data_IF_560928919199
#
_entry.id   IF_560928919199
#
_cell.length_a   1.000
_cell.length_b   1.000
_cell.length_c   1.000
_cell.angle_alpha   90.00
_cell.angle_beta   90.00
_cell.angle_gamma   90.00
#
_symmetry.space_group_name_H-M   'P 1'
#
loop_
_entity.id
_entity.type
_entity.pdbx_description
1 polymer ?
#
# COMPACT_ATOMS: atom_id res chain seq x y z
N UNK A 1 8.31 26.52 29.24
CA UNK A 1 7.05 27.40 28.10
C UNK A 1 7.58 26.92 26.49
N UNK A 2 9.17 27.32 26.13
CA UNK A 2 9.35 27.10 24.78
C UNK A 2 9.33 25.88 24.44
N UNK A 3 9.78 24.88 24.96
CA UNK A 3 9.90 23.29 24.75
C UNK A 3 8.71 22.60 24.74
N UNK A 4 7.60 23.24 25.37
CA UNK A 4 6.22 22.91 25.18
C UNK A 4 5.73 22.56 24.23
N UNK A 5 5.45 24.53 23.45
CA UNK A 5 4.81 24.53 22.48
C UNK A 5 5.62 24.26 21.17
N UNK A 6 7.32 23.51 20.98
CA UNK A 6 7.39 23.03 19.75
C UNK A 6 7.23 21.78 20.05
N UNK A 7 7.14 21.26 21.48
CA UNK A 7 6.54 19.61 21.00
C UNK A 7 5.29 19.47 20.27
N UNK A 8 3.97 20.84 21.43
CA UNK A 8 2.84 20.33 20.37
C UNK A 8 2.79 20.79 19.34
N UNK A 9 3.25 21.61 19.01
CA UNK A 9 3.74 22.13 17.22
C UNK A 9 4.00 20.68 16.57
N UNK A 10 5.15 19.97 16.83
CA UNK A 10 5.75 18.85 15.96
C UNK A 10 4.29 17.63 16.17
N UNK A 11 3.65 17.34 17.40
CA UNK A 11 2.15 16.86 17.36
C UNK A 11 1.15 16.88 16.49
N UNK A 12 1.08 17.91 16.33
CA UNK A 12 -0.37 18.86 15.20
C UNK A 12 0.38 18.63 13.61
N UNK A 13 1.79 18.70 13.65
CA UNK A 13 1.91 18.29 11.70
C UNK A 13 2.08 17.10 11.57
N UNK A 14 2.16 16.12 12.42
CA UNK A 14 1.66 14.33 11.96
C UNK A 14 0.48 14.40 11.27
N UNK A 15 -0.72 14.99 11.97
CA UNK A 15 -2.30 14.60 11.59
C UNK A 15 -2.74 14.60 10.05
N UNK A 16 -1.29 15.57 9.32
CA UNK A 16 -1.61 15.79 7.83
C UNK A 16 -1.08 14.64 6.85
N UNK A 17 -0.63 13.77 7.51
CA UNK A 17 0.24 12.39 6.84
C UNK A 17 -1.29 11.61 6.16
N UNK A 18 -2.02 12.33 5.45
CA UNK A 18 -3.06 11.37 4.49
C UNK A 18 -2.33 9.83 3.64
N UNK A 19 -2.70 9.12 3.93
CA UNK A 19 -2.12 7.80 2.95
C UNK A 19 -3.48 7.61 2.52
N UNK A 20 -3.14 8.07 0.92
CA UNK A 20 -4.21 7.72 0.12
C UNK A 20 -3.84 6.16 -0.24
N UNK A 21 -5.16 5.69 0.15
CA UNK A 21 -5.66 4.02 -0.10
C UNK A 21 -5.85 4.01 -1.94
N UNK A 22 -5.37 2.55 -2.50
CA UNK A 22 -5.89 2.31 -3.63
C UNK A 22 -6.98 1.58 -3.56
N UNK A 23 -8.42 1.94 -4.19
CA UNK A 23 -9.26 1.06 -4.51
C UNK A 23 -9.44 0.60 -5.73
N UNK A 24 -10.10 -0.28 -5.96
CA UNK A 24 -10.33 -1.11 -7.26
C UNK A 24 -11.94 -1.65 -7.13
N UNK A 25 -12.49 -1.40 -7.98
CA UNK A 25 -13.96 -1.67 -8.28
C UNK A 25 -14.26 -2.69 -9.38
N UNK A 26 -14.55 -4.00 -9.77
CA UNK A 26 -15.02 -5.13 -10.42
C UNK A 26 -16.46 -4.76 -10.40
N UNK A 27 -17.29 -4.72 -11.63
CA UNK A 27 -18.75 -4.73 -11.93
C UNK A 27 -19.01 -5.65 -12.98
N UNK A 28 -20.44 -5.85 -13.12
CA UNK A 28 -20.37 -7.57 -13.78
C UNK A 28 -21.51 -6.28 -14.93
N UNK A 29 -21.14 -6.61 -16.46
CA UNK A 29 -21.83 -5.82 -16.93
C UNK A 29 -22.95 -6.84 -17.77
N UNK A 30 -23.04 -8.05 -17.31
CA UNK A 30 -24.16 -8.99 -17.66
C UNK A 30 -24.31 -9.46 -18.91
N UNK A 31 -23.25 -9.30 -19.71
CA UNK A 31 -22.94 -9.39 -21.45
C UNK A 31 -21.84 -9.90 -21.69
N UNK A 32 -21.32 -10.51 -20.76
CA UNK A 32 -19.57 -11.46 -20.52
C UNK A 32 -18.45 -10.35 -20.90
N UNK A 33 -18.96 -9.27 -20.12
CA UNK A 33 -17.77 -8.16 -19.85
C UNK A 33 -17.60 -7.61 -18.01
N UNK A 34 -16.52 -7.45 -17.83
CA UNK A 34 -16.36 -6.77 -16.54
C UNK A 34 -16.18 -5.07 -17.14
N UNK A 35 -16.44 -4.49 -16.21
CA UNK A 35 -16.21 -2.88 -15.85
C UNK A 35 -15.00 -2.61 -14.59
N UNK A 36 -13.53 -2.71 -14.55
CA UNK A 36 -12.30 -2.40 -13.70
C UNK A 36 -12.01 -0.91 -13.82
N UNK A 37 -12.36 -0.42 -12.33
CA UNK A 37 -12.27 0.77 -12.50
C UNK A 37 -11.23 1.33 -10.89
N UNK A 38 -10.31 1.71 -11.11
CA UNK A 38 -9.33 1.87 -10.00
C UNK A 38 -9.09 3.61 -9.93
N UNK A 39 -9.28 3.66 -8.16
CA UNK A 39 -9.60 5.27 -7.61
C UNK A 39 -8.35 4.67 -6.41
N UNK A 40 -8.02 6.43 -5.92
CA UNK A 40 -7.62 6.37 -4.24
C UNK A 40 -8.95 6.90 -3.36
N UNK A 41 -8.47 6.72 -2.25
CA UNK A 41 -9.68 7.41 -0.87
C UNK A 41 -9.68 8.48 -0.91
N UNK A 42 -9.22 9.45 -1.58
CA UNK A 42 -9.48 10.97 -2.06
C UNK A 42 -10.17 10.72 -3.15
N UNK A 43 -10.68 10.14 -4.14
CA UNK A 43 -11.04 10.21 -4.74
C UNK A 43 -10.83 10.72 -6.47
N UNK A 44 -9.18 10.92 -6.20
CA UNK A 44 -8.54 10.91 -7.30
C UNK A 44 -8.57 9.76 -8.15
N UNK A 45 -8.31 9.80 -9.53
CA UNK A 45 -8.41 8.65 -10.35
C UNK A 45 -7.09 8.11 -10.71
N UNK A 46 -6.94 6.59 -10.27
CA UNK A 46 -5.95 5.80 -10.69
C UNK A 46 -5.05 5.37 -12.05
N UNK A 47 -5.11 6.38 -12.83
CA UNK A 47 -4.02 6.35 -14.06
C UNK A 47 -3.54 6.41 -14.17
N UNK A 48 -2.98 5.15 -15.14
CA UNK A 48 -1.43 4.57 -15.40
C UNK A 48 -1.38 3.58 -14.23
N UNK A 49 -2.14 3.55 -13.51
CA UNK A 49 -1.89 1.83 -12.87
C UNK A 49 -2.04 0.89 -13.81
N UNK A 50 -1.53 -0.45 -13.10
CA UNK A 50 -1.61 -1.64 -14.42
C UNK A 50 -2.64 -2.46 -13.82
N UNK A 51 -3.29 -2.88 -14.72
CA UNK A 51 -4.32 -4.12 -14.82
C UNK A 51 -4.14 -5.09 -15.13
N UNK A 52 -4.26 -6.61 -14.01
CA UNK A 52 -3.53 -7.98 -14.99
C UNK A 52 -5.07 -8.66 -14.47
N UNK A 53 -5.39 -9.80 -15.01
CA UNK A 53 -6.12 -10.88 -14.94
C UNK A 53 -5.29 -11.92 -14.53
N UNK A 54 -5.11 -12.58 -14.17
CA UNK A 54 -4.45 -14.14 -13.58
C UNK A 54 -5.58 -15.03 -13.44
N UNK A 55 -5.09 -16.15 -13.86
CA UNK A 55 -5.49 -17.41 -13.87
C UNK A 55 -5.59 -18.02 -12.29
N UNK A 56 -6.58 -18.51 -11.79
CA UNK A 56 -6.41 -19.01 -10.40
C UNK A 56 -6.18 -20.43 -11.04
N UNK A 57 -5.96 -20.76 -12.15
CA UNK A 57 -5.18 -22.38 -12.79
C UNK A 57 -4.30 -22.70 -12.54
N UNK A 58 -3.43 -21.62 -13.12
CA UNK A 58 -2.22 -21.70 -14.03
C UNK A 58 -0.81 -20.90 -13.13
N UNK A 59 -1.77 -19.56 -12.34
CA UNK A 59 -1.05 -18.34 -12.20
C UNK A 59 -0.72 -17.41 -13.52
N UNK A 60 -0.79 -17.92 -14.48
CA UNK A 60 -0.33 -17.06 -15.95
C UNK A 60 -1.24 -15.65 -16.02
N UNK A 61 -0.39 -14.40 -16.28
CA UNK A 61 -1.11 -13.23 -16.60
C UNK A 61 -1.98 -13.78 -18.17
N UNK A 62 -3.70 -13.53 -18.17
CA UNK A 62 -4.58 -13.46 -19.00
C UNK A 62 -4.52 -12.15 -19.52
N UNK A 63 -4.65 -11.35 -19.17
CA UNK A 63 -4.62 -10.10 -19.76
C UNK A 63 -3.82 -9.25 -18.71
N UNK A 64 -3.24 -8.21 -19.10
CA UNK A 64 -2.79 -6.80 -19.08
C UNK A 64 -2.63 -5.59 -19.61
N UNK A 65 -2.95 -4.49 -19.41
CA UNK A 65 -3.41 -3.03 -19.55
C UNK A 65 -3.59 -2.58 -18.48
N UNK A 66 -2.75 -1.08 -18.80
CA UNK A 66 -2.52 0.47 -17.67
C UNK A 66 -3.87 0.89 -17.87
N UNK A 67 -4.96 1.58 -16.63
CA UNK A 67 -5.89 2.33 -16.50
C UNK A 67 -5.60 3.47 -17.70
N UNK A 68 -6.71 3.71 -18.14
CA UNK A 68 -6.52 4.88 -19.22
C UNK A 68 -6.47 6.30 -18.44
N UNK A 69 -6.98 7.29 -18.98
CA UNK A 69 -6.83 8.73 -17.76
C UNK A 69 -8.75 8.59 -17.24
N UNK A 70 -9.53 7.91 -17.51
CA UNK A 70 -10.42 7.82 -17.10
C UNK A 70 -10.71 6.79 -16.10
N UNK A 71 -9.64 5.81 -15.92
CA UNK A 71 -9.29 4.79 -14.74
C UNK A 71 -10.21 3.79 -14.95
N UNK A 72 -10.87 3.68 -15.55
CA UNK A 72 -11.50 2.76 -15.82
C UNK A 72 -11.38 2.10 -17.45
N UNK A 73 -11.85 0.25 -17.49
CA UNK A 73 -11.56 -0.60 -18.70
C UNK A 73 -12.53 -1.14 -18.50
N UNK A 74 -13.01 -1.74 -19.71
CA UNK A 74 -14.13 -2.77 -19.97
C UNK A 74 -13.20 -4.10 -20.52
N UNK A 75 -13.65 -5.58 -19.55
CA UNK A 75 -12.32 -6.18 -20.07
C UNK A 75 -13.53 -7.49 -20.33
N UNK A 76 -12.90 -8.01 -21.37
CA UNK A 76 -13.96 -9.66 -21.93
C UNK A 76 -13.68 -10.32 -20.62
N UNK A 77 -14.68 -11.24 -19.83
CA UNK A 77 -14.70 -12.30 -18.80
C UNK A 77 -13.57 -13.15 -19.36
N UNK A 78 -12.69 -13.79 -19.00
CA UNK A 78 -11.68 -14.58 -19.31
C UNK A 78 -12.57 -16.00 -19.20
N UNK A 79 -12.59 -17.27 -20.04
CA UNK A 79 -13.46 -18.86 -20.21
C UNK A 79 -12.60 -19.85 -18.35
N UNK A 80 -11.81 -19.03 -17.80
CA UNK A 80 -11.07 -19.73 -16.87
C UNK A 80 -11.27 -19.07 -15.32
N UNK A 81 -11.23 -19.22 -14.22
CA UNK A 81 -11.38 -18.85 -13.28
C UNK A 81 -10.11 -18.17 -12.87
N UNK A 82 -10.45 -16.49 -12.30
CA UNK A 82 -9.27 -15.34 -12.30
C UNK A 82 -9.29 -14.57 -11.33
N UNK A 83 -8.16 -13.63 -11.08
CA UNK A 83 -8.14 -12.82 -10.35
C UNK A 83 -7.86 -11.49 -11.28
N UNK A 84 -8.56 -10.26 -10.30
CA UNK A 84 -8.22 -8.60 -10.66
C UNK A 84 -7.10 -8.56 -10.09
N UNK A 85 -5.86 -7.82 -10.45
CA UNK A 85 -4.93 -7.15 -9.71
C UNK A 85 -4.38 -6.04 -10.27
N UNK A 86 -4.94 -4.86 -9.24
CA UNK A 86 -4.66 -3.70 -9.85
C UNK A 86 -3.30 -3.38 -9.27
N UNK A 87 -2.25 -2.48 -9.96
CA UNK A 87 -0.82 -2.76 -9.31
C UNK A 87 -0.31 -1.21 -9.46
N UNK A 88 -0.82 -0.60 -8.70
CA UNK A 88 -0.48 1.47 -8.36
C UNK A 88 1.20 1.29 -8.54
N UNK A 89 1.78 0.48 -7.94
CA UNK A 89 3.27 0.91 -7.70
C UNK A 89 3.61 0.02 -6.61
N UNK A 90 4.85 0.55 -6.16
CA UNK A 90 5.54 -0.53 -4.67
C UNK A 90 4.71 -0.98 -3.50
N UNK A 91 4.08 -1.89 -3.22
CA UNK A 91 3.39 -1.45 -1.91
C UNK A 91 1.95 -0.80 -2.12
N UNK A 92 1.26 -0.91 -2.96
CA UNK A 92 -0.02 -0.42 -3.68
C UNK A 92 -0.39 -1.50 -4.86
N UNK A 93 -0.71 -2.51 -3.79
CA UNK A 93 -1.23 -3.33 -4.71
C UNK A 93 -2.79 -4.36 -4.64
N UNK A 94 -4.16 -3.98 -5.21
CA UNK A 94 -4.98 -4.72 -4.78
C UNK A 94 -5.54 -5.91 -5.28
N UNK A 95 -6.36 -6.94 -5.18
CA UNK A 95 -6.04 -7.86 -5.19
C UNK A 95 -8.03 -8.38 -5.33
N UNK A 96 -8.68 -8.81 -6.38
CA UNK A 96 -10.14 -9.39 -6.19
C UNK A 96 -10.22 -10.15 -6.53
N UNK A 97 -11.51 -11.21 -6.23
CA UNK A 97 -12.06 -12.26 -7.13
C UNK A 97 -12.57 -11.58 -8.14
N UNK A 98 -12.47 -12.41 -9.42
CA UNK A 98 -12.86 -12.36 -11.37
C UNK A 98 -14.27 -12.63 -11.17
N UNK A 99 -14.99 -12.34 -11.77
CA UNK A 99 -16.68 -12.38 -12.34
C UNK A 99 -16.63 -13.23 -13.21
N UNK A 100 -17.27 -14.61 -12.54
CA UNK A 100 -17.62 -15.74 -13.62
C UNK A 100 -18.74 -15.00 -14.87
N UNK A 101 -18.50 -15.84 -15.87
CA UNK A 101 -19.63 -15.85 -17.07
C UNK A 101 -20.79 -15.71 -17.03
N UNK A 102 -21.44 -15.47 -18.00
CA UNK A 102 -22.95 -15.96 -17.34
C UNK A 102 -23.49 -17.46 -18.06
N UNK A 103 -22.82 -18.11 -18.38
CA UNK A 103 -22.51 -19.72 -18.46
C UNK A 103 -21.88 -20.27 -17.09
N UNK A 104 -21.76 -19.72 -16.39
CA UNK A 104 -20.61 -19.86 -15.36
C UNK A 104 -19.33 -20.80 -15.97
N UNK A 105 -18.43 -20.99 -15.33
CA UNK A 105 -17.06 -21.59 -15.46
C UNK A 105 -17.07 -23.06 -15.38
N UNK A 106 -16.90 -23.99 -16.83
CA UNK A 106 -16.80 -25.20 -16.65
C UNK A 106 -16.67 -26.07 -15.18
N UNK A 107 -17.48 -27.03 -15.19
CA UNK A 107 -17.36 -27.80 -13.81
C UNK A 107 -16.13 -28.51 -13.64
N UNK A 108 -15.09 -29.00 -14.48
CA UNK A 108 -13.82 -29.28 -14.52
C UNK A 108 -12.70 -28.27 -14.45
N UNK A 109 -13.34 -27.13 -14.55
CA UNK A 109 -12.21 -26.27 -14.45
C UNK A 109 -12.10 -25.33 -12.69
N UNK A 110 -13.56 -25.55 -12.36
CA UNK A 110 -13.33 -25.11 -10.55
C UNK A 110 -12.85 -26.11 -9.83
N UNK A 111 -12.86 -27.39 -10.26
CA UNK A 111 -11.83 -28.52 -9.18
C UNK A 111 -10.69 -28.22 -9.53
N UNK A 112 -9.70 -27.41 -10.16
CA UNK A 112 -8.51 -27.43 -10.72
C UNK A 112 -7.68 -25.79 -10.13
N UNK A 113 -8.81 -25.27 -9.94
CA UNK A 113 -8.74 -23.74 -9.06
C UNK A 113 -7.55 -23.53 -8.27
N UNK A 114 -7.59 -24.56 -7.41
CA UNK A 114 -6.44 -24.72 -6.34
C UNK A 114 -5.02 -24.84 -6.40
N UNK A 115 -4.81 -25.17 -7.64
CA UNK A 115 -3.15 -25.62 -7.46
C UNK A 115 -2.33 -24.89 -8.53
N UNK A 116 -1.67 -24.39 -7.46
CA UNK A 116 -0.30 -23.86 -7.72
C UNK A 116 0.94 -22.81 -9.19
N UNK A 117 -0.29 -21.92 -9.18
CA UNK A 117 0.80 -20.35 -9.59
C UNK A 117 1.10 -19.76 -8.29
N UNK A 118 2.46 -18.91 -8.76
CA UNK A 118 2.54 -17.67 -8.04
C UNK A 118 1.82 -16.67 -8.10
N UNK A 119 0.72 -16.61 -7.80
CA UNK A 119 -0.41 -15.22 -7.69
C UNK A 119 0.40 -14.12 -6.87
N UNK A 120 -0.15 -13.10 -7.49
CA UNK A 120 0.10 -11.92 -6.44
C UNK A 120 -0.80 -11.67 -6.04
N UNK A 121 -0.24 -11.36 -4.46
CA UNK A 121 -0.80 -11.20 -3.02
C UNK A 121 -1.42 -9.44 -3.42
N UNK A 122 -1.85 -9.50 -2.56
CA UNK A 122 -2.28 -7.99 -2.37
C UNK A 122 -1.51 -7.70 -1.57
N UNK A 123 -0.91 -5.89 -1.70
CA UNK A 123 -0.03 -5.34 -0.75
C UNK A 123 -0.88 -4.19 -0.46
N UNK A 124 -1.60 -4.65 0.41
CA UNK A 124 -1.58 -3.59 2.10
C UNK A 124 -0.43 -3.55 2.43
N UNK A 125 0.06 -2.06 1.93
CA UNK A 125 1.06 -1.65 3.08
C UNK A 125 0.49 -1.31 4.43
N UNK A 126 -0.21 -2.34 5.18
CA UNK A 126 0.26 -2.35 6.89
C UNK A 126 1.27 -1.72 6.70
N UNK A 127 1.35 -0.21 7.60
CA UNK A 127 2.20 0.38 8.00
C UNK A 127 3.34 -0.03 8.87
N UNK A 128 3.27 -1.52 8.94
CA UNK A 128 4.55 -2.39 9.53
C UNK A 128 5.85 -1.78 9.26
N UNK A 129 6.21 -1.24 9.24
CA UNK A 129 7.46 -0.25 9.47
C UNK A 129 8.38 -1.59 9.57
N UNK A 130 9.65 -1.63 8.44
CA UNK A 130 10.60 -2.63 8.38
C UNK A 130 11.41 -2.74 9.57
N UNK A 131 11.51 -4.01 9.89
CA UNK A 131 12.37 -4.09 11.39
C UNK A 131 13.63 -3.58 11.02
N UNK A 132 14.88 -2.82 10.22
CA UNK A 132 15.89 -2.59 9.85
C UNK A 132 15.61 -1.09 10.06
N UNK A 133 14.30 -0.51 9.52
CA UNK A 133 13.79 1.17 9.57
C UNK A 133 13.34 1.25 11.16
N UNK A 134 12.62 0.46 11.91
CA UNK A 134 12.63 0.63 13.19
C UNK A 134 13.48 0.60 14.22
N UNK A 135 14.43 -0.03 13.62
CA UNK A 135 16.04 -0.46 14.66
C UNK A 135 16.70 1.12 14.19
N UNK A 136 16.65 1.04 12.91
CA UNK A 136 17.69 2.68 12.75
C UNK A 136 16.81 3.48 13.54
N UNK A 137 16.15 4.04 13.25
CA UNK A 137 15.24 5.01 14.25
C UNK A 137 15.11 5.02 15.68
N UNK A 138 14.85 4.45 16.05
CA UNK A 138 15.49 3.64 17.65
C UNK A 138 16.50 3.95 18.08
N UNK A 139 17.97 3.47 17.08
CA UNK A 139 19.43 4.06 17.30
C UNK A 139 19.52 5.65 17.23
N UNK A 140 18.66 6.06 16.25
CA UNK A 140 19.36 7.35 16.28
C UNK A 140 18.22 8.27 17.22
N UNK A 141 17.47 8.32 17.33
CA UNK A 141 16.54 8.84 18.75
C UNK A 141 17.65 8.50 20.65
N UNK A 142 17.83 7.21 20.52
CA UNK A 142 19.14 7.06 21.59
C UNK A 142 20.07 7.75 21.90
N UNK A 143 20.94 7.91 20.40
CA UNK A 143 22.13 8.58 20.17
C UNK A 143 21.42 10.42 20.45
N UNK A 144 20.62 10.88 20.31
CA UNK A 144 20.11 12.00 19.81
C UNK A 144 19.78 12.52 21.52
N UNK A 145 18.84 11.57 22.03
CA UNK A 145 19.00 11.95 23.65
C UNK A 145 20.24 11.90 24.62
N UNK A 146 21.23 11.17 24.31
CA UNK A 146 22.70 10.75 24.85
C UNK A 146 23.35 12.51 24.33
N UNK A 147 23.76 12.72 23.24
CA UNK A 147 23.61 13.67 22.70
C UNK A 147 23.70 15.00 23.32
N UNK A 148 21.94 15.29 23.84
CA UNK A 148 21.54 16.24 24.79
C UNK A 148 21.67 15.94 26.38
N UNK A 149 22.08 14.44 26.73
CA UNK A 149 22.20 14.72 27.95
C UNK A 149 23.59 15.07 28.27
N UNK A 150 25.07 14.58 27.52
CA UNK A 150 25.68 14.64 27.60
C UNK A 150 26.73 16.31 27.52
N UNK A 151 25.64 16.95 26.79
CA UNK A 151 25.65 18.21 26.29
C UNK A 151 25.53 19.23 27.51
N UNK A 152 24.05 18.67 28.32
CA UNK A 152 23.64 19.64 29.18
C UNK A 152 24.44 19.39 30.73
N UNK A 153 24.56 18.13 31.00
CA UNK A 153 25.94 17.75 32.38
C UNK A 153 27.21 18.61 31.64
N UNK A 154 27.95 19.00 30.61
CA UNK A 154 29.20 19.81 30.23
C UNK A 154 29.01 21.14 30.58
N UNK A 155 27.26 21.52 29.90
CA UNK A 155 27.12 22.90 30.24
C UNK A 155 27.04 22.90 32.12
N UNK A 156 26.24 22.19 32.63
CA UNK A 156 26.27 22.47 34.25
C UNK A 156 27.50 22.59 34.95
N UNK A 157 28.80 21.67 34.14
CA UNK A 157 29.98 21.32 35.10
C UNK A 157 30.83 23.11 34.69
N UNK A 158 30.68 23.31 33.54
CA UNK A 158 31.71 24.40 33.12
C UNK A 158 30.83 25.65 34.36
N UNK A 159 29.62 25.81 33.87
CA UNK A 159 28.96 26.92 35.15
C UNK A 159 29.05 26.83 36.37
N UNK A 160 29.29 25.87 37.28
CA UNK A 160 29.74 25.05 38.48
C UNK A 160 31.24 25.91 38.53
N UNK A 161 32.20 25.57 37.48
CA UNK A 161 33.19 25.92 37.42
C UNK A 161 33.70 27.28 37.84
N UNK A 162 32.85 28.23 36.87
CA UNK A 162 32.83 29.55 36.31
C UNK A 162 32.47 30.77 38.16
N UNK A 163 31.14 29.42 38.33
CA UNK A 163 30.79 30.04 39.54
C UNK A 163 31.64 30.26 41.00
N UNK A 164 32.65 29.30 40.99
CA UNK A 164 34.22 29.04 41.75
C UNK A 164 34.89 30.22 41.69
N UNK A 165 35.71 30.69 40.60
CA UNK A 165 36.13 31.66 40.16
C UNK A 165 35.34 33.20 40.34
#
# INVERSE_FOLDING_TARGET
MKKLGILIMALCVASFLEAHTLLMNVMNNDDDTITVRGEFSTGELASGALIKLESLLSGNVLFQQRLPESSELIIAIPKEPYQVVLDGGPGHSVVKEGIAPLDGFPADVKAKASTGGKLSQAQNGNGEWDMATVTMFSIAVLLFALTLYFSSRNTRLLLLQMKKN
#
